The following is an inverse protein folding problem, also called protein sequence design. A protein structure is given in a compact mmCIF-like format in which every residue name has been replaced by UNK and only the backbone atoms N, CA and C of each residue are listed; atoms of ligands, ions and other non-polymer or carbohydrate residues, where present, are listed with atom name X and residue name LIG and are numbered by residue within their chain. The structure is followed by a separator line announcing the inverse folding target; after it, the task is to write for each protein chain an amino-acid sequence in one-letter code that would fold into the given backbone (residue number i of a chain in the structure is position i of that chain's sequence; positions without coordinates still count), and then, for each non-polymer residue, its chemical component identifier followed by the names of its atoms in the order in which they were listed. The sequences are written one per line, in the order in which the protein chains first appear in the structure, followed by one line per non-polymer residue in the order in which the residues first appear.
data_IF_163344055652
#
_entry.id   IF_163344055652
#
_cell.length_a   1.000
_cell.length_b   1.000
_cell.length_c   1.000
_cell.angle_alpha   90.00
_cell.angle_beta   90.00
_cell.angle_gamma   90.00
#
_symmetry.space_group_name_H-M   'P 1'
#
loop_
_entity.id
_entity.type
_entity.pdbx_description
1 polymer ?
#
# COMPACT_ATOMS: atom_id res chain seq x y z
N UNK A 1 24.78 -13.18 22.27
CA UNK A 1 23.82 -11.94 21.39
C UNK A 1 23.28 -13.23 20.57
N UNK A 2 22.13 -13.98 20.71
CA UNK A 2 21.58 -15.39 19.73
C UNK A 2 21.10 -14.31 18.78
N UNK A 3 22.02 -14.40 17.24
CA UNK A 3 21.22 -14.33 15.87
C UNK A 3 20.31 -15.05 15.71
N UNK A 4 19.15 -14.77 15.35
CA UNK A 4 18.29 -15.69 14.58
C UNK A 4 18.76 -16.06 13.55
N UNK A 5 18.74 -17.35 13.17
CA UNK A 5 19.10 -18.89 12.32
C UNK A 5 18.47 -17.96 10.76
N UNK A 6 17.17 -17.62 11.24
CA UNK A 6 16.50 -16.73 9.56
C UNK A 6 15.69 -15.91 9.68
N UNK A 7 16.37 -14.80 9.64
CA UNK A 7 15.48 -13.18 9.65
C UNK A 7 14.16 -13.54 8.76
N UNK A 8 14.10 -13.64 7.97
CA UNK A 8 12.78 -13.93 6.68
C UNK A 8 11.94 -14.99 7.14
N UNK A 9 10.87 -14.08 8.05
CA UNK A 9 9.85 -15.13 8.58
C UNK A 9 8.29 -14.73 8.18
N UNK A 10 8.43 -14.36 6.94
CA UNK A 10 7.22 -14.36 5.42
C UNK A 10 7.33 -14.49 4.67
N UNK A 11 6.34 -14.63 3.79
CA UNK A 11 6.40 -14.98 2.76
C UNK A 11 6.19 -13.43 1.72
N UNK A 12 6.80 -13.16 0.77
CA UNK A 12 5.99 -11.97 0.24
C UNK A 12 5.30 -11.59 -0.75
N UNK A 13 4.15 -12.63 -0.46
CA UNK A 13 3.47 -13.33 -1.84
C UNK A 13 1.84 -12.47 -0.55
N UNK A 14 1.92 -12.19 0.67
CA UNK A 14 0.93 -12.28 0.82
C UNK A 14 0.63 -11.56 2.51
N UNK A 15 -0.32 -11.02 2.92
CA UNK A 15 0.09 -10.06 4.52
C UNK A 15 1.04 -10.57 5.37
N UNK A 16 2.23 -9.65 5.70
CA UNK A 16 3.35 -10.16 6.70
C UNK A 16 1.87 -10.60 8.06
N UNK A 17 2.33 -11.59 8.41
CA UNK A 17 1.51 -12.38 9.65
C UNK A 17 2.84 -12.23 10.82
N UNK A 18 4.04 -11.97 10.78
CA UNK A 18 4.96 -12.32 12.34
C UNK A 18 5.80 -11.06 11.81
N UNK A 19 6.41 -10.43 12.78
CA UNK A 19 7.94 -9.37 12.85
C UNK A 19 8.67 -9.65 13.71
N UNK A 20 9.76 -9.30 13.89
CA UNK A 20 10.65 -8.94 15.18
C UNK A 20 10.23 -7.86 15.17
N UNK A 21 10.48 -8.09 17.07
CA UNK A 21 10.38 -6.99 18.05
C UNK A 21 12.22 -6.62 18.84
N UNK A 22 12.53 -5.32 18.64
CA UNK A 22 13.70 -5.22 19.65
C UNK A 22 13.44 -5.27 20.98
N UNK A 23 13.75 -5.91 21.66
CA UNK A 23 13.59 -6.04 23.05
C UNK A 23 14.54 -4.89 24.06
N UNK A 24 14.75 -4.14 25.10
CA UNK A 24 15.81 -3.56 25.84
C UNK A 24 16.78 -4.06 26.04
N UNK A 25 16.83 -5.39 25.78
CA UNK A 25 18.28 -6.37 26.56
C UNK A 25 18.90 -6.52 24.95
N UNK A 26 18.41 -5.93 23.66
CA UNK A 26 19.14 -6.28 22.63
C UNK A 26 18.58 -7.35 21.80
N UNK A 27 17.50 -8.28 22.33
CA UNK A 27 17.09 -9.35 21.82
C UNK A 27 15.89 -9.22 21.20
N UNK A 28 16.14 -10.16 19.82
CA UNK A 28 14.74 -10.28 19.08
C UNK A 28 13.60 -10.86 19.30
N UNK A 29 12.38 -10.63 19.84
CA UNK A 29 11.51 -10.77 20.22
C UNK A 29 10.49 -11.69 18.59
N UNK A 30 9.72 -12.77 18.49
CA UNK A 30 9.21 -12.75 17.43
C UNK A 30 7.27 -12.61 17.61
N UNK A 31 6.68 -11.08 16.88
CA UNK A 31 5.63 -10.91 17.54
C UNK A 31 4.49 -11.29 16.37
N UNK A 32 3.27 -12.00 16.79
CA UNK A 32 2.30 -12.03 15.84
C UNK A 32 1.60 -10.76 15.33
N UNK A 33 1.32 -10.74 14.22
CA UNK A 33 0.50 -9.83 13.61
C UNK A 33 1.28 -8.84 12.89
N UNK A 34 1.13 -8.39 11.62
CA UNK A 34 1.61 -7.16 11.06
C UNK A 34 2.44 -6.19 11.83
N UNK A 35 3.68 -5.75 11.83
CA UNK A 35 4.55 -4.69 12.08
C UNK A 35 3.90 -3.05 11.95
N UNK A 36 3.32 -2.71 12.61
CA UNK A 36 2.66 -1.19 12.52
C UNK A 36 3.91 -0.03 11.81
N UNK A 37 3.46 0.52 11.02
CA UNK A 37 4.13 1.85 10.41
C UNK A 37 4.16 2.44 11.00
N UNK A 38 5.73 2.94 11.32
CA UNK A 38 6.43 3.44 12.24
C UNK A 38 7.92 3.82 11.30
N UNK A 39 8.35 4.93 12.73
CA UNK A 39 9.84 5.09 12.20
C UNK A 39 10.19 5.26 13.37
N UNK A 40 11.84 5.38 13.66
CA UNK A 40 12.30 4.90 15.08
C UNK A 40 13.37 6.74 15.17
N UNK A 41 13.18 7.39 15.76
CA UNK A 41 13.84 8.30 15.76
C UNK A 41 15.65 8.10 16.83
N UNK A 42 16.22 8.22 16.46
CA UNK A 42 17.57 7.93 17.19
C UNK A 42 18.35 9.80 17.56
N UNK A 43 18.38 10.10 18.94
CA UNK A 43 19.18 11.23 19.64
C UNK A 43 19.97 9.89 20.03
N UNK A 44 21.08 11.00 18.89
CA UNK A 44 22.44 10.80 19.36
C UNK A 44 23.15 11.60 20.80
N UNK A 45 22.37 12.59 21.03
CA UNK A 45 22.94 13.30 22.19
C UNK A 45 22.39 12.41 23.40
N UNK A 46 21.64 11.59 23.92
CA UNK A 46 21.45 11.38 25.06
C UNK A 46 21.34 9.70 25.00
N UNK A 47 21.70 9.19 23.46
CA UNK A 47 21.59 8.01 23.49
C UNK A 47 20.18 7.20 23.64
N UNK A 48 19.23 7.88 23.39
CA UNK A 48 17.97 7.28 23.60
C UNK A 48 17.25 7.38 21.92
N UNK A 49 16.53 5.96 22.06
CA UNK A 49 15.48 5.49 21.13
C UNK A 49 13.94 5.42 21.36
N UNK A 50 13.50 6.04 20.59
CA UNK A 50 11.68 6.46 20.96
C UNK A 50 11.41 5.68 19.15
N UNK A 51 10.13 5.10 19.32
CA UNK A 51 9.24 4.34 18.01
C UNK A 51 8.26 6.07 17.81
N UNK A 52 8.08 6.45 16.77
CA UNK A 52 7.02 7.06 16.34
C UNK A 52 6.19 6.38 15.50
N UNK A 53 4.87 6.13 16.04
CA UNK A 53 3.64 5.58 15.18
C UNK A 53 3.31 6.37 14.22
N UNK A 54 2.82 5.63 12.87
CA UNK A 54 2.11 6.33 11.85
C UNK A 54 1.11 6.23 12.09
N UNK A 55 0.16 6.88 12.71
CA UNK A 55 -1.44 6.51 12.95
C UNK A 55 -2.54 6.46 11.82
N UNK A 56 -1.73 7.81 10.92
CA UNK A 56 -2.76 7.86 9.90
C UNK A 56 -2.63 6.99 9.26
N UNK A 57 -1.19 6.17 8.15
CA UNK A 57 -0.82 5.15 7.49
C UNK A 57 -1.56 3.77 7.72
N UNK A 58 -1.58 3.40 9.56
CA UNK A 58 -2.24 2.75 9.93
C UNK A 58 -4.03 2.33 9.65
N UNK A 59 -4.13 3.52 9.74
CA UNK A 59 -5.95 3.77 9.84
C UNK A 59 -6.00 3.52 8.20
N UNK A 60 -5.19 4.04 6.88
CA UNK A 60 -5.78 3.74 5.24
C UNK A 60 -5.04 2.71 5.28
N UNK A 61 -4.71 1.09 5.63
CA UNK A 61 -4.34 0.28 6.11
C UNK A 61 -5.85 -0.34 6.24
N UNK A 62 -6.23 -0.49 7.62
CA UNK A 62 -7.37 -0.89 7.42
C UNK A 62 -8.60 -0.48 6.83
N UNK A 63 -9.11 0.39 6.11
CA UNK A 63 -9.88 1.20 5.48
C UNK A 63 -9.69 0.58 3.92
N UNK A 64 -8.49 0.13 3.88
CA UNK A 64 -8.12 -0.28 2.20
C UNK A 64 -8.52 -1.87 2.47
N UNK A 65 -7.97 -2.48 4.20
CA UNK A 65 -8.47 -3.61 4.40
C UNK A 65 -9.72 -4.21 4.40
N UNK A 66 -10.93 -3.52 4.88
CA UNK A 66 -12.00 -3.31 5.17
C UNK A 66 -13.06 -3.19 3.88
N UNK A 67 -12.43 -2.22 2.84
CA UNK A 67 -12.59 -1.86 1.00
C UNK A 67 -12.46 -3.27 0.38
N UNK A 68 -11.51 -3.32 0.35
CA UNK A 68 -11.04 -5.11 -0.02
C UNK A 68 -12.10 -6.25 0.60
N UNK A 69 -12.35 -6.37 1.68
CA UNK A 69 -13.39 -7.68 2.12
C UNK A 69 -14.72 -7.37 1.87
N UNK A 70 -15.16 -6.10 1.74
CA UNK A 70 -16.22 -5.62 1.10
C UNK A 70 -16.51 -5.76 -0.73
N UNK A 71 -15.22 -6.19 -1.73
CA UNK A 71 -15.10 -6.70 -2.63
C UNK A 71 -15.40 -5.60 -3.61
N UNK A 72 -14.10 -4.76 -2.85
CA UNK A 72 -14.04 -2.83 -4.11
C UNK A 72 -15.09 -2.24 -4.28
N UNK A 73 -15.85 -1.77 -3.45
CA UNK A 73 -17.67 -1.26 -3.61
C UNK A 73 -16.99 0.27 -4.36
N UNK A 74 -17.35 0.30 -5.17
CA UNK A 74 -17.24 2.10 -6.24
C UNK A 74 -16.62 2.08 -7.24
N UNK A 75 -16.03 0.89 -7.49
CA UNK A 75 -14.71 1.00 -8.42
C UNK A 75 -15.35 0.67 -10.09
N UNK A 76 -14.49 1.14 -10.85
CA UNK A 76 -15.24 1.09 -12.23
C UNK A 76 -14.99 -0.68 -12.54
N UNK A 77 -15.69 -1.23 -13.47
CA UNK A 77 -16.04 -2.26 -14.06
C UNK A 77 -14.25 -2.43 -14.61
N UNK A 78 -13.50 -2.18 -15.09
CA UNK A 78 -12.07 -2.22 -15.90
C UNK A 78 -11.23 -2.30 -14.37
N UNK A 79 -11.53 -1.75 -13.22
CA UNK A 79 -10.68 -1.52 -12.19
C UNK A 79 -10.79 -3.17 -11.58
N UNK A 80 -11.83 -3.51 -11.63
CA UNK A 80 -12.48 -4.44 -10.74
C UNK A 80 -12.05 -5.73 -11.25
N UNK A 81 -11.98 -6.00 -12.85
CA UNK A 81 -11.13 -7.07 -13.69
C UNK A 81 -9.47 -6.58 -13.58
N UNK A 82 -8.74 -5.52 -13.71
CA UNK A 82 -7.49 -5.25 -13.59
C UNK A 82 -7.05 -5.97 -12.02
N UNK A 83 -7.86 -5.92 -10.77
CA UNK A 83 -7.38 -6.26 -9.53
C UNK A 83 -7.53 -7.98 -9.53
N UNK A 84 -8.73 -8.14 -10.12
CA UNK A 84 -8.56 -9.88 -10.24
C UNK A 84 -7.64 -10.38 -11.06
N UNK A 85 -7.24 -10.03 -11.78
CA UNK A 85 -6.15 -10.39 -13.00
C UNK A 85 -4.67 -10.13 -11.88
N UNK A 86 -4.24 -8.98 -11.34
CA UNK A 86 -3.28 -9.17 -10.43
C UNK A 86 -3.18 -9.98 -9.49
N UNK A 87 -4.33 -10.27 -8.79
CA UNK A 87 -4.63 -11.47 -8.01
C UNK A 87 -4.40 -12.67 -8.37
N UNK A 88 -4.91 -13.07 -9.26
CA UNK A 88 -5.12 -14.49 -9.97
C UNK A 88 -3.80 -15.20 -9.61
N UNK A 89 -3.77 -15.93 -8.09
CA UNK A 89 -2.37 -17.09 -8.29
C UNK A 89 -2.63 -18.61 -9.06
N UNK A 90 -3.22 -18.56 -10.06
CA UNK A 90 -3.89 -19.64 -10.92
C UNK A 90 -2.48 -19.72 -11.93
N UNK A 91 -2.03 -21.21 -11.68
CA UNK A 91 -0.72 -21.52 -11.96
C UNK A 91 -0.88 -21.43 -13.43
N UNK A 92 0.14 -20.67 -14.19
CA UNK A 92 0.25 -20.57 -15.94
C UNK A 92 -0.30 -18.66 -16.00
N UNK A 93 -1.23 -18.35 -15.23
CA UNK A 93 -1.44 -17.00 -15.45
C UNK A 93 -0.61 -16.21 -15.60
N UNK A 94 0.40 -16.45 -15.25
CA UNK A 94 1.41 -15.30 -14.89
C UNK A 94 3.00 -16.12 -14.40
N UNK A 95 3.82 -15.89 -15.20
CA UNK A 95 4.89 -16.28 -14.38
C UNK A 95 5.90 -16.53 -14.05
N UNK A 96 5.73 -14.53 -13.11
CA UNK A 96 5.80 -14.57 -11.73
C UNK A 96 4.64 -13.24 -10.75
N UNK A 97 4.52 -14.35 -9.82
CA UNK A 97 3.50 -13.68 -8.72
C UNK A 97 3.97 -11.75 -8.02
N UNK A 98 3.43 -10.90 -8.18
CA UNK A 98 3.47 -9.77 -7.67
C UNK A 98 3.20 -10.19 -5.78
N UNK A 99 4.70 -9.39 -5.46
CA UNK A 99 4.80 -9.33 -4.25
C UNK A 99 2.96 -8.33 -3.51
N UNK A 100 2.87 -8.63 -2.40
CA UNK A 100 2.17 -8.03 -1.90
C UNK A 100 1.60 -6.67 -1.72
N UNK A 101 3.07 -5.99 -1.19
CA UNK A 101 3.37 -4.81 -0.92
C UNK A 101 3.26 -4.25 -2.05
N UNK A 102 3.59 -4.72 -3.43
CA UNK A 102 3.18 -3.68 -4.91
C UNK A 102 1.54 -4.03 -5.15
N UNK A 103 1.07 -5.03 -4.86
CA UNK A 103 -0.57 -5.34 -4.81
C UNK A 103 -1.02 -4.40 -3.89
N UNK A 104 -1.22 -4.39 -2.58
CA UNK A 104 -0.99 -3.25 -1.60
C UNK A 104 -0.85 -1.55 -1.78
N UNK A 105 0.11 -1.34 -2.43
CA UNK A 105 0.34 -0.15 -3.05
C UNK A 105 -0.43 0.81 -4.28
N UNK A 106 -0.75 -0.57 -4.90
CA UNK A 106 -1.78 0.14 -6.15
C UNK A 106 -2.83 0.50 -5.72
N UNK A 107 -3.58 -0.90 -5.09
CA UNK A 107 -4.96 -0.65 -4.08
C UNK A 107 -5.38 0.32 -3.40
N UNK A 108 -3.91 0.75 -2.56
CA UNK A 108 -4.23 2.14 -1.90
C UNK A 108 -4.36 3.37 -2.62
N UNK A 109 -3.36 3.01 -3.52
CA UNK A 109 -3.96 4.70 -4.77
C UNK A 109 -5.15 4.63 -5.62
N UNK A 110 -5.98 3.28 -5.87
CA UNK A 110 -7.03 3.07 -6.35
C UNK A 110 -8.33 3.41 -5.49
N UNK A 111 -8.19 2.82 -4.29
CA UNK A 111 -8.89 3.58 -3.22
C UNK A 111 -9.37 4.86 -2.89
N UNK A 112 -7.95 5.62 -3.02
CA UNK A 112 -7.80 6.77 -2.59
C UNK A 112 -8.56 7.22 -3.60
N UNK A 113 -8.82 7.08 -4.82
CA UNK A 113 -9.26 8.00 -5.90
C UNK A 113 -10.64 7.33 -6.54
N UNK A 114 -11.19 6.17 -6.05
CA UNK A 114 -12.43 5.37 -6.99
C UNK A 114 -13.05 4.97 -5.29
N UNK A 115 -12.93 4.61 -4.30
CA UNK A 115 -13.29 4.47 -3.22
C UNK A 115 -14.95 5.06 -2.88
N UNK A 116 -15.80 5.10 -2.47
CA UNK A 116 -17.08 5.68 -2.07
C UNK A 116 -16.52 6.48 -0.49
N UNK A 117 -16.86 8.10 -0.44
CA UNK A 117 -16.65 8.79 0.15
C UNK A 117 -16.71 8.25 1.68
N UNK A 118 -18.13 6.95 1.63
CA UNK A 118 -17.56 6.54 3.52
C UNK A 118 -16.55 5.93 3.82
N UNK A 119 -15.77 4.83 2.66
CA UNK A 119 -14.74 4.31 3.27
C UNK A 119 -13.16 5.51 3.14
N UNK A 120 -12.96 6.47 2.55
CA UNK A 120 -12.06 7.63 3.18
C UNK A 120 -12.82 8.40 4.26
N UNK A 121 -13.40 8.53 4.75
CA UNK A 121 -14.50 9.21 5.61
C UNK A 121 -12.92 9.34 7.01
N UNK A 122 -12.59 10.75 6.95
CA UNK A 122 -11.58 10.78 8.54
C UNK A 122 -10.03 10.66 8.38
N UNK A 123 -9.86 10.17 6.78
CA UNK A 123 -8.92 10.42 6.31
C UNK A 123 -8.44 11.46 5.61
N UNK A 124 -7.35 12.63 5.82
CA UNK A 124 -7.15 14.32 5.31
C UNK A 124 -5.53 14.17 5.39
N UNK A 125 -5.28 13.88 3.64
CA UNK A 125 -4.18 13.52 3.24
C UNK A 125 -3.31 15.60 3.47
N UNK A 126 -2.77 15.64 3.64
CA UNK A 126 -2.18 17.45 3.56
C UNK A 126 -1.59 17.52 2.22
N UNK A 127 -1.91 18.35 1.72
CA UNK A 127 -1.70 18.73 0.16
C UNK A 127 -0.06 19.50 0.44
N UNK A 128 0.82 19.60 -0.83
CA UNK A 128 1.88 20.60 -0.76
C UNK A 128 1.46 22.03 -1.26
N UNK A 129 0.04 22.13 -1.23
CA UNK A 129 -0.45 23.74 -1.81
C UNK A 129 -0.03 24.13 -3.48
N UNK A 130 -0.12 22.80 -4.27
CA UNK A 130 -0.03 23.02 -5.39
C UNK A 130 -1.61 22.97 -6.34
N UNK A 131 -1.80 23.20 -7.52
CA UNK A 131 -2.77 23.18 -8.33
C UNK A 131 -3.26 21.49 -8.51
N UNK A 132 -2.49 20.59 -8.24
CA UNK A 132 -2.80 19.13 -8.31
C UNK A 132 -2.41 18.34 -6.77
N UNK A 133 -3.66 17.57 -6.67
CA UNK A 133 -3.36 17.04 -5.33
C UNK A 133 -2.22 15.71 -6.34
N UNK A 134 -1.35 15.39 -5.20
CA UNK A 134 -0.40 14.75 -5.23
C UNK A 134 -0.24 13.80 -4.13
N UNK A 135 -0.53 12.36 -4.72
CA UNK A 135 -0.42 11.31 -3.27
C UNK A 135 0.66 10.36 -3.79
N UNK A 136 1.55 9.76 -2.71
CA UNK A 136 2.49 9.47 -2.84
C UNK A 136 3.04 7.91 -2.13
N UNK A 137 3.32 6.66 -2.54
CA UNK A 137 3.15 5.65 -2.12
C UNK A 137 5.27 5.31 -1.32
N UNK A 138 5.21 5.49 0.03
CA UNK A 138 6.95 5.06 0.43
C UNK A 138 6.88 3.45 0.39
N UNK A 139 7.97 3.39 -0.78
CA UNK A 139 8.67 2.35 -0.52
C UNK A 139 10.10 1.62 -0.45
N UNK A 140 10.59 0.17 -0.16
CA UNK A 140 11.79 0.06 0.08
C UNK A 140 12.50 -0.02 -1.20
N UNK A 141 13.87 -0.13 -1.34
CA UNK A 141 14.75 -0.51 -2.29
C UNK A 141 14.43 -1.40 -2.79
N UNK A 142 14.32 -2.49 -3.98
CA UNK A 142 14.08 -3.57 -4.56
C UNK A 142 12.38 -4.05 -4.43
N UNK A 143 11.61 -2.99 -3.83
CA UNK A 143 10.24 -3.60 -4.08
C UNK A 143 9.37 -3.90 -4.71
N UNK A 144 10.31 -3.30 -5.94
CA UNK A 144 9.59 -3.11 -7.02
C UNK A 144 8.43 -2.12 -7.65
N UNK A 145 8.98 -0.60 -7.30
CA UNK A 145 8.47 0.50 -7.37
C UNK A 145 7.72 0.56 -8.73
N UNK A 146 8.92 0.05 -10.12
CA UNK A 146 8.68 0.49 -11.08
C UNK A 146 7.15 -0.55 -11.82
N UNK A 147 7.22 -1.58 -10.92
CA UNK A 147 5.94 -3.02 -11.50
C UNK A 147 4.50 -1.87 -10.77
N UNK A 148 4.68 -1.58 -9.64
CA UNK A 148 3.73 -0.45 -8.91
C UNK A 148 3.18 0.54 -10.20
N UNK A 149 4.27 1.23 -10.63
CA UNK A 149 4.01 2.21 -11.40
C UNK A 149 3.08 1.98 -12.91
N UNK A 150 3.30 0.64 -13.75
CA UNK A 150 3.11 0.15 -14.41
C UNK A 150 1.59 -0.19 -14.59
N UNK A 151 1.36 -0.47 -13.27
CA UNK A 151 0.13 -1.23 -12.73
C UNK A 151 -0.36 0.17 -12.99
N UNK A 152 -0.59 1.53 -12.67
CA UNK A 152 -1.26 2.49 -12.09
C UNK A 152 -0.96 3.29 -13.25
N UNK A 153 0.16 3.06 -14.29
CA UNK A 153 -0.48 3.87 -15.93
C UNK A 153 -1.07 3.08 -16.43
N UNK A 154 -1.20 1.33 -16.52
CA UNK A 154 -1.97 0.23 -16.96
C UNK A 154 -3.46 0.86 -16.47
N UNK A 155 -4.01 0.75 -15.50
CA UNK A 155 -4.98 0.72 -14.70
C UNK A 155 -5.62 2.27 -14.84
N UNK A 156 -4.84 4.05 -15.11
CA UNK A 156 -5.12 4.75 -15.35
C UNK A 156 -5.33 5.15 -17.16
N UNK A 157 -4.78 3.94 -17.71
CA UNK A 157 -5.28 4.40 -19.30
C UNK A 157 -6.16 4.12 -19.82
N UNK A 158 -6.52 2.33 -19.23
CA UNK A 158 -7.69 1.61 -19.87
C UNK A 158 -9.00 2.43 -19.02
N UNK A 159 -9.11 2.80 -17.84
CA UNK A 159 -10.13 3.33 -17.35
C UNK A 159 -10.79 5.07 -18.14
N UNK A 160 -9.09 5.60 -18.89
CA UNK A 160 -9.13 6.71 -19.67
C UNK A 160 -10.26 6.20 -21.32
N UNK A 161 -9.69 5.42 -21.21
CA UNK A 161 -10.21 4.59 -22.84
C UNK A 161 -11.41 4.36 -22.89
N UNK A 162 -11.84 3.28 -21.59
CA UNK A 162 -13.02 2.91 -21.29
C UNK A 162 -14.47 4.16 -21.08
N UNK A 163 -13.62 4.72 -20.33
CA UNK A 163 -14.76 5.73 -19.88
C UNK A 163 -14.60 7.44 -20.27
N UNK A 164 -13.93 7.99 -20.93
CA UNK A 164 -13.75 9.55 -21.58
C UNK A 164 -14.33 10.67 -20.87
N UNK A 165 -15.72 10.09 -20.84
CA UNK A 165 -16.50 11.32 -20.37
C UNK A 165 -15.84 11.61 -18.41
N UNK A 166 -15.19 10.43 -18.07
CA UNK A 166 -15.15 10.35 -16.48
C UNK A 166 -14.15 11.44 -16.20
N UNK A 167 -14.11 12.82 -15.58
CA UNK A 167 -13.33 13.91 -15.09
C UNK A 167 -12.01 12.61 -14.53
N UNK A 168 -12.71 12.38 -13.56
CA UNK A 168 -11.55 11.46 -12.57
C UNK A 168 -10.03 10.55 -13.42
N UNK A 169 -10.50 10.38 -14.64
CA UNK A 169 -9.66 9.56 -15.35
C UNK A 169 -8.92 10.40 -16.18
N UNK A 170 -9.75 11.60 -16.81
CA UNK A 170 -9.45 12.56 -17.54
C UNK A 170 -8.93 14.06 -17.50
N UNK A 171 -7.31 14.35 -18.36
CA UNK A 171 -6.61 15.38 -17.57
C UNK A 171 -7.42 16.99 -18.72
N UNK A 172 -8.45 16.33 -19.32
CA UNK A 172 -9.06 17.37 -20.26
C UNK A 172 -10.13 17.89 -19.22
N UNK A 173 -9.41 18.74 -18.17
CA UNK A 173 -10.23 20.11 -17.46
C UNK A 173 -10.22 21.41 -18.72
N UNK A 174 -11.07 21.49 -19.38
CA UNK A 174 -11.05 22.70 -20.16
C UNK A 174 -10.52 23.75 -19.27
N UNK A 175 -9.17 24.41 -19.05
CA UNK A 175 -9.02 26.02 -19.33
C UNK A 175 -9.75 26.89 -20.25
#
# INVERSE_FOLDING_TARGET
MKRPGNVIINSPFVVPKRHWQQQNDGTLALIEGRRPASYEIYDVRNNTRRVEVLEQVNEIRNRVDAWRADDYPGVTTITRQLLEHWRDQTAGVRTNSFYYCQLEAVETQIWWVEATASYRQGVFLQGDGGPFERVCNKMATGSGKTAVMAKLITWQVLNAVTYPSKVLFNTRRRY
#
